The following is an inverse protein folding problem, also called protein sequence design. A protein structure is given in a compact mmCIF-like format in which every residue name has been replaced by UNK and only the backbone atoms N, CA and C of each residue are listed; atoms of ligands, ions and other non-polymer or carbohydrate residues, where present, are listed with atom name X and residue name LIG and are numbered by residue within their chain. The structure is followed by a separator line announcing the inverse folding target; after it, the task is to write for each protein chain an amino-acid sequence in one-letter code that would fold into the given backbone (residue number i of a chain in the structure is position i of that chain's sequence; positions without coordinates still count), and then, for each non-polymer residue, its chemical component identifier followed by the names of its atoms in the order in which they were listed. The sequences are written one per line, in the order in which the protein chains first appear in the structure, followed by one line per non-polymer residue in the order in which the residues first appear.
data_IF_494996462937
#
_entry.id   IF_494996462937
#
_cell.length_a   1.000
_cell.length_b   1.000
_cell.length_c   1.000
_cell.angle_alpha   90.00
_cell.angle_beta   90.00
_cell.angle_gamma   90.00
#
_symmetry.space_group_name_H-M   'P 1'
#
loop_
_entity.id
_entity.type
_entity.pdbx_description
1 polymer ?
#
# COMPACT_ATOMS: atom_id res chain seq x y z
N UNK A 1 2.98 -9.20 36.23
CA UNK A 1 3.98 -9.76 35.15
C UNK A 1 4.73 -10.87 34.88
N UNK A 2 4.23 -11.84 35.70
CA UNK A 2 4.81 -13.39 35.20
C UNK A 2 3.70 -13.78 33.85
N UNK A 3 2.24 -13.63 34.22
CA UNK A 3 1.62 -13.53 33.06
C UNK A 3 1.94 -13.23 31.60
N UNK A 4 2.13 -11.77 31.68
CA UNK A 4 2.78 -11.10 30.89
C UNK A 4 3.62 -11.40 30.07
N UNK A 5 4.88 -11.84 30.70
CA UNK A 5 5.95 -12.57 29.78
C UNK A 5 5.56 -13.95 29.19
N UNK A 6 4.65 -14.58 29.96
CA UNK A 6 4.02 -16.16 29.08
C UNK A 6 3.65 -15.13 27.91
N UNK A 7 2.52 -14.34 27.83
CA UNK A 7 1.54 -14.64 26.90
C UNK A 7 2.33 -13.81 25.69
N UNK A 8 3.35 -12.93 26.15
CA UNK A 8 4.42 -12.62 25.10
C UNK A 8 5.36 -13.34 24.13
N UNK A 9 5.30 -15.04 24.65
CA UNK A 9 6.11 -15.72 23.40
C UNK A 9 5.80 -15.40 22.27
N UNK A 10 6.52 -15.67 21.22
CA UNK A 10 6.26 -15.74 20.16
C UNK A 10 5.61 -16.97 19.14
N UNK A 11 5.13 -17.83 19.61
CA UNK A 11 4.32 -18.78 19.19
C UNK A 11 2.87 -18.49 19.77
N UNK A 12 2.23 -18.52 21.42
CA UNK A 12 1.05 -17.56 21.27
C UNK A 12 0.66 -16.38 20.51
N UNK A 13 1.91 -15.68 20.75
CA UNK A 13 1.41 -14.25 19.66
C UNK A 13 0.79 -14.29 18.52
N UNK A 14 2.01 -15.05 17.77
CA UNK A 14 1.60 -15.39 16.25
C UNK A 14 0.25 -16.02 16.09
N UNK A 15 -0.04 -17.10 17.24
CA UNK A 15 -1.55 -17.88 16.88
C UNK A 15 -2.82 -17.08 16.94
N UNK A 16 -2.85 -16.03 18.40
CA UNK A 16 -3.96 -15.36 19.50
C UNK A 16 -3.11 -14.11 19.49
N UNK A 17 -3.29 -13.26 18.14
CA UNK A 17 -2.63 -11.85 18.39
C UNK A 17 -3.52 -10.52 18.60
N UNK A 18 -5.03 -11.43 18.51
CA UNK A 18 -5.80 -10.32 18.95
C UNK A 18 -6.23 -10.00 20.36
N UNK A 19 -5.82 -11.58 20.90
CA UNK A 19 -6.37 -12.23 22.69
C UNK A 19 -4.71 -11.71 23.15
N UNK A 20 -3.77 -11.91 23.17
CA UNK A 20 -3.25 -11.31 23.04
C UNK A 20 -3.23 -10.01 23.60
N UNK A 21 -2.82 -9.33 22.47
CA UNK A 21 -2.70 -7.76 22.52
C UNK A 21 -4.04 -6.99 23.82
N UNK A 22 -5.37 -7.43 23.86
CA UNK A 22 -6.30 -7.22 24.79
C UNK A 22 -5.58 -7.21 25.71
N UNK A 23 -5.39 -8.49 26.36
CA UNK A 23 -4.86 -9.19 27.42
C UNK A 23 -3.61 -8.54 28.08
N UNK A 24 -3.20 -8.26 26.93
CA UNK A 24 -1.84 -7.29 27.41
C UNK A 24 -1.68 -6.18 27.67
N UNK A 25 -3.04 -5.00 27.33
CA UNK A 25 -3.15 -3.76 27.52
C UNK A 25 -3.75 -3.78 28.90
N UNK A 26 -4.72 -4.68 29.26
CA UNK A 26 -5.16 -4.62 30.62
C UNK A 26 -4.34 -4.66 31.24
N UNK A 27 -3.60 -5.54 31.70
CA UNK A 27 -2.32 -6.12 32.35
C UNK A 27 -1.78 -4.92 32.43
N UNK A 28 -1.00 -4.47 31.56
CA UNK A 28 -0.20 -3.18 31.85
C UNK A 28 -0.92 -1.91 32.00
N UNK A 29 -2.37 -1.52 31.98
CA UNK A 29 -2.97 -0.70 32.74
C UNK A 29 -3.22 -0.80 34.37
N UNK A 30 -2.97 -2.55 34.90
CA UNK A 30 -3.22 -2.59 36.52
C UNK A 30 -1.52 -3.12 36.92
N UNK A 31 -0.62 -3.04 36.21
CA UNK A 31 0.36 -2.85 36.62
C UNK A 31 1.04 -1.12 36.86
N UNK A 32 0.90 -0.56 35.98
CA UNK A 32 0.85 0.92 36.10
C UNK A 32 0.51 1.42 37.55
N UNK A 33 -1.42 1.11 37.65
CA UNK A 33 -2.18 1.15 38.80
C UNK A 33 -1.55 0.54 40.16
N UNK A 34 -1.08 -0.98 39.85
CA UNK A 34 -0.51 -1.19 40.46
C UNK A 34 0.97 -0.85 41.58
N UNK A 35 1.85 -0.66 40.87
CA UNK A 35 2.58 0.41 40.97
C UNK A 35 2.43 1.67 41.53
N UNK A 36 1.86 2.72 41.18
CA UNK A 36 1.37 3.40 42.00
C UNK A 36 0.70 3.39 43.84
N UNK A 37 -0.16 2.19 43.13
CA UNK A 37 -0.78 1.89 45.28
C UNK A 37 0.29 1.51 45.92
N UNK A 38 1.62 1.07 44.84
CA UNK A 38 2.61 0.10 46.12
C UNK A 38 3.59 1.37 46.50
N UNK A 39 3.65 2.37 45.43
CA UNK A 39 4.82 3.47 45.53
C UNK A 39 4.30 4.53 46.49
N UNK A 40 2.46 4.48 46.97
CA UNK A 40 1.77 5.66 47.83
C UNK A 40 1.92 5.18 49.45
N UNK A 41 2.95 3.62 49.64
CA UNK A 41 3.30 3.57 51.34
C UNK A 41 4.18 4.27 52.03
N UNK A 42 4.97 5.49 51.01
CA UNK A 42 5.58 5.76 51.62
C UNK A 42 5.97 7.69 51.26
N UNK A 43 4.71 7.80 51.05
CA UNK A 43 3.94 9.34 50.67
C UNK A 43 4.08 9.03 49.19
N UNK A 44 4.10 10.51 47.84
CA UNK A 44 3.81 10.79 47.09
C UNK A 44 5.23 10.85 46.10
N UNK A 45 6.15 11.28 47.16
CA UNK A 45 7.81 11.06 46.47
C UNK A 45 8.44 10.39 44.94
N UNK A 46 7.79 9.20 44.88
CA UNK A 46 8.22 8.62 43.84
C UNK A 46 6.98 8.57 42.67
N UNK A 47 5.95 8.76 42.55
CA UNK A 47 4.95 9.47 41.70
C UNK A 47 5.45 10.10 40.92
N UNK A 48 6.66 11.28 40.67
CA UNK A 48 7.41 11.70 39.69
C UNK A 48 7.77 10.79 38.95
N UNK A 49 7.88 9.66 39.21
CA UNK A 49 8.48 8.98 37.82
C UNK A 49 7.95 8.41 37.31
N UNK A 50 6.39 8.30 37.71
CA UNK A 50 5.40 7.08 36.91
C UNK A 50 4.76 8.10 35.85
N UNK A 51 4.05 9.55 36.12
CA UNK A 51 3.21 10.25 35.18
C UNK A 51 3.79 10.32 34.30
N UNK A 52 5.30 10.29 33.92
CA UNK A 52 6.01 10.25 32.34
C UNK A 52 5.24 8.96 31.29
N UNK A 53 5.22 7.75 31.91
CA UNK A 53 4.90 7.09 31.15
C UNK A 53 3.56 6.54 30.91
N UNK A 54 2.18 6.94 32.30
CA UNK A 54 1.38 7.96 31.77
C UNK A 54 1.13 8.61 30.48
N UNK A 55 1.62 10.29 30.69
CA UNK A 55 1.46 11.09 29.87
C UNK A 55 1.95 10.47 28.01
N UNK A 56 2.79 9.87 27.82
CA UNK A 56 3.45 8.98 27.00
C UNK A 56 2.17 8.13 26.37
N UNK A 57 1.71 7.63 27.13
CA UNK A 57 0.40 6.57 26.26
C UNK A 57 -0.67 7.37 26.00
N UNK A 58 -0.49 8.47 27.48
CA UNK A 58 -1.99 8.86 27.05
C UNK A 58 -2.20 10.20 25.49
N UNK A 59 -0.94 10.89 25.77
CA UNK A 59 -0.79 11.70 24.79
C UNK A 59 -0.78 11.05 23.48
N UNK A 60 -0.12 9.82 22.70
CA UNK A 60 0.11 9.04 21.65
C UNK A 60 -1.40 9.01 21.44
N UNK A 61 -2.14 8.01 22.59
CA UNK A 61 -3.70 7.56 22.34
C UNK A 61 -4.68 9.09 21.84
N UNK A 62 -4.21 10.48 22.39
CA UNK A 62 -5.40 11.66 22.16
C UNK A 62 -4.66 11.70 21.31
N UNK A 63 -3.25 11.93 20.75
CA UNK A 63 -2.92 11.95 18.64
C UNK A 63 -3.70 11.41 17.93
N UNK A 64 -4.06 9.81 18.28
CA UNK A 64 -4.49 8.76 17.38
C UNK A 64 -6.22 9.31 16.81
N UNK A 65 -6.65 9.18 18.13
CA UNK A 65 -8.00 9.68 18.26
C UNK A 65 -8.58 10.99 17.48
N UNK A 66 -7.76 11.79 17.83
CA UNK A 66 -7.71 13.29 17.28
C UNK A 66 -7.31 13.51 15.20
N UNK A 67 -6.71 12.52 15.29
CA UNK A 67 -6.36 12.13 13.89
C UNK A 67 -7.28 11.18 13.08
N UNK A 68 -7.93 10.10 13.64
CA UNK A 68 -8.88 9.48 13.36
C UNK A 68 -10.06 10.64 13.17
N UNK A 69 -10.45 11.59 14.04
CA UNK A 69 -11.67 12.60 14.20
C UNK A 69 -11.23 13.72 12.66
N UNK A 70 -10.00 14.11 12.59
CA UNK A 70 -9.71 15.28 11.62
C UNK A 70 -10.00 13.64 9.99
N UNK A 71 -9.27 13.28 9.75
CA UNK A 71 -9.52 12.21 8.42
C UNK A 71 -11.10 11.81 8.24
N UNK A 72 -11.95 11.53 9.34
CA UNK A 72 -13.23 11.12 9.18
C UNK A 72 -14.77 12.68 9.37
N UNK A 73 -14.11 13.43 10.39
CA UNK A 73 -15.30 14.54 10.51
C UNK A 73 -15.44 15.91 9.64
N UNK A 74 -15.88 16.68 8.86
CA UNK A 74 -15.95 17.65 8.34
C UNK A 74 -17.07 18.49 8.86
N UNK A 75 -16.91 19.03 10.29
CA UNK A 75 -17.99 19.78 10.63
C UNK A 75 -18.25 21.41 10.35
N UNK A 76 -18.96 21.61 9.37
CA UNK A 76 -19.12 22.66 8.71
C UNK A 76 -20.13 23.82 9.19
N UNK A 77 -20.20 24.90 9.32
CA UNK A 77 -21.31 26.38 9.92
C UNK A 77 -22.28 26.72 8.40
N UNK A 78 -23.10 25.46 8.29
CA UNK A 78 -24.58 25.30 7.37
C UNK A 78 -25.16 24.66 7.38
N UNK A 79 -26.01 24.38 6.09
CA UNK A 79 -27.30 23.58 6.09
C UNK A 79 -26.78 21.95 6.09
N UNK A 80 -25.66 21.82 6.08
CA UNK A 80 -24.83 20.44 5.82
C UNK A 80 -24.25 19.40 7.65
N UNK A 81 -24.47 19.74 8.83
CA UNK A 81 -24.36 19.65 9.97
C UNK A 81 -22.86 18.91 9.88
N UNK A 82 -22.38 17.87 8.94
CA UNK A 82 -21.29 17.18 9.29
C UNK A 82 -21.03 15.92 7.68
N UNK A 83 -19.99 16.47 6.99
CA UNK A 83 -19.47 14.87 5.93
C UNK A 83 -18.66 13.97 6.68
N UNK A 84 -18.99 12.93 6.34
CA UNK A 84 -18.24 11.53 6.93
C UNK A 84 -17.93 10.85 5.84
N UNK A 85 -16.90 10.26 6.15
CA UNK A 85 -15.70 9.59 4.77
C UNK A 85 -16.85 8.47 4.45
N UNK A 86 -16.67 8.53 3.21
CA UNK A 86 -17.47 6.99 2.44
C UNK A 86 -16.21 6.55 1.71
N UNK A 87 -17.05 4.89 1.68
CA UNK A 87 -15.87 3.78 1.13
C UNK A 87 -16.61 2.70 0.83
N UNK A 88 -15.90 2.15 -0.33
CA UNK A 88 -16.68 1.47 -1.34
C UNK A 88 -15.41 0.26 -1.61
N UNK A 89 -15.83 -0.87 -1.24
CA UNK A 89 -14.68 -2.00 -1.25
C UNK A 89 -15.25 -3.19 -2.56
N UNK A 90 -14.57 -3.04 -3.42
CA UNK A 90 -15.01 -4.46 -4.53
C UNK A 90 -13.59 -5.77 -4.49
N UNK A 91 -14.29 -6.98 -4.50
CA UNK A 91 -13.39 -7.68 -5.01
C UNK A 91 -13.71 -8.80 -6.20
N UNK A 92 -12.23 -8.86 -6.77
CA UNK A 92 -12.43 -9.51 -7.69
C UNK A 92 -11.51 -11.04 -7.11
N UNK A 93 -12.75 -12.28 -8.31
CA UNK A 93 -12.02 -13.23 -7.33
C UNK A 93 -11.20 -14.01 -8.50
N UNK A 94 -11.27 -13.06 -9.68
CA UNK A 94 -10.28 -13.95 -10.88
C UNK A 94 -8.41 -13.18 -10.74
N UNK A 95 -8.69 -12.19 -9.64
CA UNK A 95 -7.69 -11.65 -9.32
C UNK A 95 -6.75 -11.72 -7.92
N UNK A 96 -7.60 -12.34 -6.84
CA UNK A 96 -7.56 -12.46 -5.73
C UNK A 96 -7.35 -11.23 -5.17
N UNK A 97 -7.92 -10.28 -5.24
CA UNK A 97 -7.50 -8.23 -5.09
C UNK A 97 -8.98 -8.12 -4.56
N UNK A 98 -8.95 -7.15 -3.23
CA UNK A 98 -9.47 -6.66 -2.90
C UNK A 98 -9.32 -4.79 -3.52
N UNK A 99 -9.82 -4.11 -3.98
CA UNK A 99 -9.91 -2.74 -3.90
C UNK A 99 -11.05 -1.83 -2.92
N UNK A 100 -9.85 -1.37 -2.27
CA UNK A 100 -10.78 -0.01 -1.09
C UNK A 100 -10.68 1.29 -2.05
N UNK A 101 -11.64 1.76 -2.36
CA UNK A 101 -11.75 3.36 -2.39
C UNK A 101 -12.34 4.05 -1.49
N UNK A 102 -11.82 4.99 -0.76
CA UNK A 102 -11.83 5.69 -0.01
C UNK A 102 -12.05 7.45 -0.03
N UNK A 103 -13.27 8.21 0.30
CA UNK A 103 -13.35 9.74 0.03
C UNK A 103 -13.30 10.10 2.02
N UNK A 104 -12.00 10.41 1.88
CA UNK A 104 -11.88 11.22 3.30
C UNK A 104 -13.11 12.32 3.56
N UNK A 105 -13.44 13.14 4.22
CA UNK A 105 -14.33 14.05 4.84
C UNK A 105 -13.65 14.90 4.84
N UNK A 106 -12.35 15.48 5.21
CA UNK A 106 -11.36 16.69 4.96
C UNK A 106 -10.62 16.71 3.80
N UNK A 107 -11.04 17.97 3.22
CA UNK A 107 -10.39 18.27 1.63
C UNK A 107 -9.21 19.05 1.84
N UNK A 108 -8.37 19.43 3.50
CA UNK A 108 -6.61 19.52 2.42
C UNK A 108 -6.17 18.59 2.98
N UNK A 109 -6.26 17.67 3.05
CA UNK A 109 -5.14 15.85 2.93
C UNK A 109 -5.17 15.52 2.02
N UNK A 110 -4.06 16.00 1.77
CA UNK A 110 -2.97 15.54 0.55
C UNK A 110 -2.07 14.88 0.24
N UNK A 111 -2.66 13.79 -0.34
CA UNK A 111 -1.90 12.62 -0.73
C UNK A 111 -0.47 12.81 -1.02
N UNK A 112 0.28 12.06 -0.84
CA UNK A 112 2.03 11.84 -1.10
C UNK A 112 2.09 10.54 -1.40
N UNK A 113 3.23 9.91 -2.41
CA UNK A 113 3.65 8.48 -2.72
C UNK A 113 4.64 7.96 -1.16
N UNK A 114 4.80 6.66 -0.70
CA UNK A 114 5.50 6.36 0.61
C UNK A 114 4.43 6.29 1.68
N UNK A 115 3.17 6.60 1.33
CA UNK A 115 2.11 7.42 2.52
C UNK A 115 1.45 5.63 3.06
N UNK A 116 1.07 5.52 3.93
CA UNK A 116 -0.03 4.14 4.44
C UNK A 116 -0.90 4.75 5.76
N UNK A 117 -1.99 4.48 5.38
CA UNK A 117 -3.41 4.38 6.60
C UNK A 117 -3.92 3.52 7.61
N UNK A 118 -3.91 3.79 8.55
CA UNK A 118 -5.08 2.68 9.10
C UNK A 118 -6.52 3.02 9.03
N UNK A 119 -6.80 1.70 8.94
CA UNK A 119 -8.34 1.65 8.18
C UNK A 119 -9.23 0.32 9.74
N UNK A 120 -10.12 1.04 9.80
CA UNK A 120 -11.02 0.91 10.37
C UNK A 120 -12.48 0.41 10.59
N UNK A 121 -13.54 -0.64 10.72
CA UNK A 121 -14.50 -0.49 10.46
C UNK A 121 -15.21 -0.77 11.87
N UNK A 122 -15.81 0.20 12.39
CA UNK A 122 -16.39 0.36 13.84
C UNK A 122 -17.39 -0.10 13.71
N UNK A 123 -18.37 -0.42 13.09
CA UNK A 123 -19.92 -1.06 12.65
C UNK A 123 -19.39 -2.71 13.07
N UNK A 124 -18.71 -3.17 13.32
CA UNK A 124 -17.65 -4.96 13.50
C UNK A 124 -17.65 -5.20 14.81
N UNK A 125 -18.01 -6.39 15.14
CA UNK A 125 -17.87 -7.37 16.15
C UNK A 125 -16.44 -6.58 16.84
N UNK A 126 -15.26 -6.62 15.84
CA UNK A 126 -14.10 -6.45 16.09
C UNK A 126 -13.71 -4.70 15.66
N UNK A 127 -14.47 -3.66 16.06
CA UNK A 127 -14.15 -2.37 15.61
C UNK A 127 -13.08 -1.55 16.06
N UNK A 128 -12.60 -1.91 16.66
CA UNK A 128 -11.41 -1.40 17.30
C UNK A 128 -9.84 -1.99 16.82
N UNK A 129 -10.19 -3.11 16.22
CA UNK A 129 -8.92 -3.23 15.23
C UNK A 129 -8.70 -2.23 13.71
N UNK A 130 -6.92 -2.03 13.80
CA UNK A 130 -6.51 -1.19 12.96
C UNK A 130 -5.52 -1.68 11.96
N UNK A 131 -5.85 -1.67 11.36
CA UNK A 131 -4.90 -2.57 9.92
C UNK A 131 -4.30 -1.66 8.87
N UNK A 132 -3.30 -1.80 8.74
CA UNK A 132 -2.08 -0.44 7.98
C UNK A 132 -2.13 -0.67 6.10
N UNK A 133 -2.75 -0.31 5.07
CA UNK A 133 -2.53 -0.47 4.01
C UNK A 133 -1.76 1.02 3.53
N UNK A 134 -0.86 0.47 2.86
CA UNK A 134 -0.41 1.32 1.86
C UNK A 134 -1.15 2.21 0.75
N UNK A 135 -1.21 3.24 0.69
CA UNK A 135 -1.89 4.02 -0.79
C UNK A 135 -1.77 3.69 -1.49
N UNK A 136 -2.52 3.11 -2.36
CA UNK A 136 -1.99 2.43 -3.80
C UNK A 136 -2.27 3.60 -4.88
N UNK A 137 -3.28 4.11 -4.60
CA UNK A 137 -3.28 5.25 -5.95
C UNK A 137 -4.66 5.80 -4.88
N UNK A 138 -4.03 7.87 -5.97
CA UNK A 138 -4.62 8.46 -5.63
C UNK A 138 -5.56 9.64 -6.57
N UNK A 139 -6.56 10.07 -6.94
CA UNK A 139 -6.85 10.76 -7.86
C UNK A 139 -5.76 11.94 -7.82
N UNK A 140 -5.20 12.44 -9.01
CA UNK A 140 -4.74 13.62 -9.00
C UNK A 140 -5.93 14.71 -9.93
N UNK A 141 -6.97 13.81 -9.97
CA UNK A 141 -7.80 14.77 -11.01
C UNK A 141 -8.37 16.33 -11.11
N UNK A 142 -7.45 17.01 -11.92
CA UNK A 142 -7.70 18.26 -12.28
C UNK A 142 -8.83 18.35 -13.58
N UNK A 143 -9.78 17.56 -14.00
CA UNK A 143 -10.74 17.42 -14.82
C UNK A 143 -12.15 17.50 -14.73
N UNK A 144 -12.74 17.48 -13.47
CA UNK A 144 -13.56 17.38 -13.05
C UNK A 144 -14.01 18.67 -11.99
N UNK A 145 -14.03 20.29 -13.37
CA UNK A 145 -14.56 21.64 -12.97
C UNK A 145 -15.89 21.18 -13.19
N UNK A 146 -16.70 20.41 -11.88
CA UNK A 146 -18.02 20.86 -11.86
C UNK A 146 -18.20 22.01 -10.80
N UNK A 147 -18.00 22.95 -11.38
CA UNK A 147 -17.89 24.82 -10.95
C UNK A 147 -19.02 24.09 -9.81
N UNK A 148 -18.90 24.36 -8.22
CA UNK A 148 -19.83 23.62 -7.10
C UNK A 148 -19.43 22.55 -6.47
N UNK A 149 -18.88 21.62 -6.88
CA UNK A 149 -18.99 20.26 -5.98
C UNK A 149 -17.58 20.74 -5.33
N UNK A 150 -17.13 20.39 -4.03
CA UNK A 150 -16.31 20.28 -3.48
C UNK A 150 -15.07 19.06 -3.94
N UNK A 151 -14.01 19.49 -4.08
CA UNK A 151 -12.72 18.34 -5.04
C UNK A 151 -12.74 17.58 -3.82
N UNK A 152 -13.14 16.07 -3.32
CA UNK A 152 -12.83 15.17 -2.46
C UNK A 152 -11.64 14.55 -3.11
N UNK A 153 -9.97 14.34 -2.49
CA UNK A 153 -9.65 13.39 -2.69
C UNK A 153 -9.94 12.24 -2.67
N UNK A 154 -9.58 10.96 -3.65
CA UNK A 154 -9.47 9.78 -3.75
C UNK A 154 -8.84 9.08 -3.39
N UNK A 155 -8.60 8.01 -2.26
CA UNK A 155 -7.89 7.19 -1.88
C UNK A 155 -7.69 5.86 -2.31
N UNK A 156 -7.16 5.46 -3.26
CA UNK A 156 -7.12 3.79 -3.75
C UNK A 156 -6.46 3.06 -2.80
N UNK A 157 -6.95 1.70 -2.03
CA UNK A 157 -5.70 0.70 -1.47
C UNK A 157 -5.88 -0.75 -2.06
N UNK A 158 -4.89 -1.27 -2.45
CA UNK A 158 -5.07 -2.51 -3.29
C UNK A 158 -4.40 -3.81 -1.91
N UNK A 159 -5.48 -4.48 -1.64
CA UNK A 159 -5.37 -5.56 -0.50
C UNK A 159 -5.72 -6.63 -1.33
N UNK A 160 -4.70 -7.69 -0.72
CA UNK A 160 -5.00 -9.29 -0.97
C UNK A 160 -6.02 -9.49 0.07
N UNK A 161 -6.63 -10.35 -0.08
CA UNK A 161 -7.32 -11.31 1.33
C UNK A 161 -6.20 -12.01 1.54
N UNK A 162 -5.90 -11.96 3.09
CA UNK A 162 -4.82 -12.95 4.04
C UNK A 162 -6.32 -13.76 4.70
N UNK A 163 -5.65 -13.64 6.24
CA UNK A 163 -6.61 -14.13 7.21
C UNK A 163 -7.18 -12.86 8.39
N UNK A 164 -8.17 -13.01 9.08
CA UNK A 164 -8.86 -12.04 10.23
C UNK A 164 -9.59 -10.98 9.61
N UNK A 165 -9.14 -9.87 9.30
CA UNK A 165 -10.38 -8.62 9.11
C UNK A 165 -10.10 -9.02 7.92
N UNK A 166 -9.19 -8.86 6.35
CA UNK A 166 -9.55 -8.97 4.92
C UNK A 166 -9.65 -10.41 4.48
N UNK A 167 -10.26 -11.21 5.37
CA UNK A 167 -10.84 -12.17 4.68
C UNK A 167 -12.44 -12.04 5.10
N UNK A 168 -12.51 -11.29 6.14
CA UNK A 168 -14.37 -11.25 6.39
C UNK A 168 -14.45 -10.21 5.52
N UNK A 169 -13.81 -9.24 4.94
CA UNK A 169 -13.96 -8.07 4.35
C UNK A 169 -14.29 -9.09 2.68
N UNK A 170 -13.74 -9.81 2.31
CA UNK A 170 -13.64 -10.10 1.19
C UNK A 170 -14.80 -11.47 0.89
N UNK A 171 -15.20 -12.17 2.50
CA UNK A 171 -16.43 -13.30 2.40
C UNK A 171 -17.52 -11.70 2.32
N UNK A 172 -17.81 -10.70 2.79
CA UNK A 172 -18.60 -9.90 3.00
C UNK A 172 -18.78 -9.69 1.41
N UNK A 173 -17.74 -9.12 0.79
CA UNK A 173 -17.69 -8.69 -0.87
C UNK A 173 -18.40 -9.89 -2.02
N UNK A 174 -17.92 -11.11 -1.38
CA UNK A 174 -18.56 -12.12 -1.80
C UNK A 174 -19.93 -13.12 -1.98
N UNK A 175 -20.54 -11.88 -0.89
CA UNK A 175 -21.73 -12.54 -0.82
C UNK A 175 -22.87 -11.40 -1.35
N UNK A 176 -22.46 -10.33 -1.84
CA UNK A 176 -23.03 -9.10 -2.39
C UNK A 176 -22.51 -8.76 -3.62
N UNK A 177 -22.45 -10.02 -4.68
CA UNK A 177 -22.07 -9.90 -5.74
C UNK A 177 -20.66 -9.26 -5.97
N UNK A 178 -19.77 -9.50 -5.10
CA UNK A 178 -18.80 -8.24 -5.56
C UNK A 178 -18.26 -6.89 -5.07
N UNK A 179 -19.19 -6.42 -4.23
CA UNK A 179 -19.25 -5.08 -3.56
C UNK A 179 -20.22 -4.81 -2.51
N UNK A 180 -19.42 -4.39 -1.56
CA UNK A 180 -20.25 -3.48 -0.15
C UNK A 180 -19.49 -2.18 0.16
N UNK A 181 -20.01 -1.21 0.58
CA UNK A 181 -19.98 -0.34 1.33
C UNK A 181 -20.15 0.35 2.62
N UNK A 182 -19.49 -0.57 3.32
CA UNK A 182 -19.11 -0.46 4.55
C UNK A 182 -18.59 0.77 5.67
N UNK A 183 -18.98 1.02 6.25
CA UNK A 183 -18.64 1.92 7.38
C UNK A 183 -17.15 2.08 7.95
N UNK A 184 -16.44 2.91 6.91
CA UNK A 184 -14.44 2.66 7.13
C UNK A 184 -13.96 3.81 7.82
N UNK A 185 -13.01 3.70 8.61
CA UNK A 185 -12.52 5.13 9.46
C UNK A 185 -10.92 5.17 9.05
N UNK A 186 -10.73 6.43 8.64
CA UNK A 186 -9.46 6.16 8.27
C UNK A 186 -8.42 7.34 9.14
N UNK A 187 -7.16 6.64 9.42
CA UNK A 187 -6.10 7.11 10.38
C UNK A 187 -4.75 6.99 9.70
N UNK A 188 -4.34 9.02 9.28
CA UNK A 188 -3.36 9.09 8.63
C UNK A 188 -2.78 10.51 8.55
N UNK A 189 -1.89 11.20 7.43
CA UNK A 189 -1.10 9.35 6.87
C UNK A 189 -0.02 9.59 7.71
N UNK A 190 0.42 8.61 7.47
CA UNK A 190 2.07 7.64 7.90
C UNK A 190 2.78 7.44 7.01
N UNK A 191 4.00 7.46 6.86
CA UNK A 191 4.88 7.36 6.12
C UNK A 191 5.87 8.11 5.75
N UNK A 192 6.63 8.59 4.76
CA UNK A 192 7.11 9.34 4.08
C UNK A 192 7.74 9.06 2.63
N UNK A 193 8.11 10.16 1.57
CA UNK A 193 7.95 9.79 0.50
C UNK A 193 9.27 9.70 0.39
N UNK A 194 10.18 8.62 -0.70
CA UNK A 194 11.59 8.84 -1.00
C UNK A 194 11.79 9.56 -1.89
N UNK A 195 12.80 10.38 -1.86
CA UNK A 195 13.26 11.20 -3.00
C UNK A 195 13.63 10.87 -4.15
N UNK A 196 12.48 9.77 -4.97
CA UNK A 196 13.15 9.21 -6.09
C UNK A 196 13.50 10.02 -7.19
N UNK A 197 12.36 11.82 -7.37
CA UNK A 197 12.61 12.47 -8.36
C UNK A 197 13.83 13.07 -8.10
N UNK A 198 15.01 13.00 -7.51
CA UNK A 198 16.14 13.17 -7.52
C UNK A 198 16.72 12.74 -8.33
N UNK A 199 16.76 11.73 -8.30
CA UNK A 199 17.44 10.88 -9.79
C UNK A 199 17.18 10.40 -11.30
N UNK A 200 17.83 9.96 -12.01
CA UNK A 200 17.18 10.05 -13.27
C UNK A 200 16.38 9.11 -13.98
N UNK A 201 16.98 7.90 -13.23
CA UNK A 201 16.41 6.78 -13.69
C UNK A 201 16.09 6.15 -12.48
N UNK A 202 14.64 5.86 -12.15
CA UNK A 202 13.88 4.87 -11.16
C UNK A 202 13.67 3.75 -11.91
N UNK A 203 14.10 2.70 -10.59
CA UNK A 203 13.99 1.31 -11.35
C UNK A 203 12.81 0.88 -10.35
N UNK A 204 11.62 0.14 -10.28
CA UNK A 204 10.71 -0.41 -9.69
C UNK A 204 10.87 -1.95 -9.86
N UNK A 205 10.76 -2.49 -8.88
CA UNK A 205 10.91 -3.82 -8.54
C UNK A 205 9.59 -4.15 -7.71
N UNK A 206 8.80 -4.95 -8.33
CA UNK A 206 7.11 -4.98 -7.54
C UNK A 206 6.70 -6.28 -7.24
N UNK A 207 6.16 -7.00 -6.19
CA UNK A 207 5.80 -8.36 -6.30
C UNK A 207 4.59 -8.59 -5.82
N UNK A 208 3.23 -8.92 -6.46
CA UNK A 208 1.91 -8.81 -6.37
C UNK A 208 1.36 -7.69 -6.02
N UNK A 209 0.79 -7.63 -4.72
CA UNK A 209 0.51 -6.31 -4.00
C UNK A 209 1.14 -5.18 -3.72
N UNK A 210 2.15 -5.66 -3.82
CA UNK A 210 3.07 -4.57 -3.34
C UNK A 210 3.31 -3.27 -4.55
N UNK A 211 2.81 -3.50 -5.76
CA UNK A 211 2.43 -2.71 -7.13
C UNK A 211 1.54 -1.03 -5.90
N UNK A 212 1.12 -1.21 -4.61
CA UNK A 212 0.50 -0.08 -4.35
C UNK A 212 1.89 0.75 -3.40
N UNK A 213 2.69 0.33 -3.61
CA UNK A 213 4.40 1.32 -3.59
C UNK A 213 4.76 2.08 -4.39
N UNK A 214 4.42 1.16 -6.25
CA UNK A 214 5.46 1.83 -7.05
C UNK A 214 4.00 2.72 -7.82
N UNK A 215 3.03 2.76 -7.92
CA UNK A 215 1.30 3.05 -8.66
C UNK A 215 1.84 4.58 -8.26
N UNK A 216 1.92 5.21 -7.02
CA UNK A 216 1.85 6.53 -6.16
C UNK A 216 2.72 7.36 -6.68
N UNK A 217 4.32 6.78 -6.92
CA UNK A 217 5.29 7.29 -7.05
C UNK A 217 5.22 7.52 -8.77
N UNK A 218 4.34 7.15 -9.42
CA UNK A 218 4.42 7.37 -11.01
C UNK A 218 3.59 7.97 -10.94
N UNK A 219 2.57 8.49 -10.61
CA UNK A 219 1.44 9.08 -10.42
C UNK A 219 1.68 10.85 -9.93
N UNK A 220 2.96 10.29 -9.11
CA UNK A 220 3.73 11.71 -8.45
C UNK A 220 4.42 12.21 -9.60
N UNK A 221 5.13 11.46 -10.16
CA UNK A 221 6.11 11.72 -11.53
C UNK A 221 5.70 12.36 -12.80
N UNK A 222 4.32 11.65 -13.09
CA UNK A 222 3.65 12.52 -14.20
C UNK A 222 3.59 14.00 -13.60
N UNK A 223 2.78 13.91 -12.51
CA UNK A 223 2.27 15.25 -12.42
C UNK A 223 3.83 16.46 -11.99
N UNK A 224 4.80 16.20 -11.60
CA UNK A 224 6.05 16.87 -11.60
C UNK A 224 6.43 16.99 -13.12
N UNK A 225 6.51 16.25 -14.05
CA UNK A 225 6.59 16.14 -14.94
C UNK A 225 6.44 17.34 -15.84
N UNK A 226 4.69 17.07 -15.27
CA UNK A 226 4.02 18.63 -15.88
C UNK A 226 4.60 19.58 -15.62
N UNK A 227 5.41 20.26 -14.43
CA UNK A 227 5.66 21.17 -13.80
C UNK A 227 7.17 21.61 -13.42
N UNK A 228 8.32 20.74 -14.58
CA UNK A 228 10.02 20.57 -14.71
C UNK A 228 10.04 20.38 -13.14
N UNK A 229 9.52 19.96 -11.92
CA UNK A 229 9.59 19.64 -10.68
C UNK A 229 10.53 18.20 -10.35
N UNK A 230 11.41 17.97 -11.82
CA UNK A 230 11.64 16.10 -11.14
C UNK A 230 12.90 15.99 -12.44
N UNK A 231 14.03 15.64 -11.97
CA UNK A 231 14.93 15.27 -12.75
C UNK A 231 14.82 13.89 -13.52
N UNK A 232 13.52 12.75 -13.25
CA UNK A 232 13.66 11.57 -13.33
C UNK A 232 13.00 11.71 -14.88
N UNK A 233 13.91 10.73 -15.87
CA UNK A 233 13.66 10.63 -17.62
C UNK A 233 12.98 9.69 -18.03
N UNK A 234 13.06 8.63 -16.81
CA UNK A 234 12.80 7.41 -17.17
C UNK A 234 12.50 6.25 -16.14
N UNK A 235 11.41 5.90 -15.99
CA UNK A 235 11.33 5.25 -14.97
C UNK A 235 10.78 3.46 -15.64
N UNK A 236 11.23 2.86 -14.85
CA UNK A 236 11.33 0.99 -15.75
C UNK A 236 10.61 0.02 -14.22
N UNK A 237 9.29 -0.03 -14.12
CA UNK A 237 7.95 -0.67 -13.82
C UNK A 237 8.55 -2.21 -14.02
N UNK A 238 8.78 -3.15 -13.31
CA UNK A 238 8.93 -4.74 -13.03
C UNK A 238 7.86 -4.85 -12.03
N UNK A 239 7.11 -5.34 -12.34
CA UNK A 239 5.97 -5.88 -11.66
C UNK A 239 5.55 -7.79 -11.89
N UNK A 240 5.38 -8.41 -11.12
CA UNK A 240 5.87 -9.86 -11.04
C UNK A 240 4.32 -10.00 -9.89
N UNK A 241 3.51 -10.71 -10.51
CA UNK A 241 2.08 -11.41 -10.29
C UNK A 241 1.64 -12.84 -10.39
N UNK A 242 0.72 -13.57 -10.06
CA UNK A 242 0.13 -14.62 -9.98
C UNK A 242 -0.12 -14.46 -10.93
N UNK A 243 -1.77 -13.46 -10.88
CA UNK A 243 -2.77 -13.65 -11.64
C UNK A 243 -2.61 -12.56 -12.92
N UNK A 244 -2.89 -12.46 -14.29
CA UNK A 244 -2.42 -11.54 -15.41
C UNK A 244 -3.76 -10.55 -15.40
N UNK A 245 -4.84 -11.10 -14.36
CA UNK A 245 -6.20 -10.23 -13.88
C UNK A 245 -5.87 -9.15 -12.73
N UNK A 246 -5.04 -9.44 -12.18
CA UNK A 246 -4.14 -8.29 -11.28
C UNK A 246 -4.02 -6.92 -12.19
N UNK A 247 -3.32 -7.01 -13.18
CA UNK A 247 -3.05 -5.87 -14.20
C UNK A 247 -4.05 -5.09 -14.46
N UNK A 248 -5.04 -5.81 -15.01
CA UNK A 248 -6.24 -5.18 -15.16
C UNK A 248 -7.10 -4.50 -14.52
N UNK A 249 -7.09 -4.77 -13.09
CA UNK A 249 -7.49 -4.21 -11.56
C UNK A 249 -6.93 -3.05 -11.20
N UNK A 250 -5.87 -3.37 -11.72
CA UNK A 250 -5.05 -2.44 -10.85
C UNK A 250 -4.86 -0.52 -12.30
N UNK A 251 -4.57 -1.33 -13.37
CA UNK A 251 -4.26 -0.68 -14.35
C UNK A 251 -5.54 -0.13 -14.95
N UNK A 252 -6.96 0.26 -14.68
CA UNK A 252 -8.24 0.23 -15.23
C UNK A 252 -8.27 1.80 -15.58
N UNK A 253 -8.53 2.25 -16.63
CA UNK A 253 -8.93 3.48 -17.00
C UNK A 253 -8.21 4.79 -16.92
N UNK A 254 -7.54 5.53 -15.41
CA UNK A 254 -6.97 6.58 -15.94
C UNK A 254 -5.31 6.16 -15.81
N UNK A 255 -5.33 4.99 -14.59
CA UNK A 255 -3.87 4.72 -14.45
C UNK A 255 -3.39 3.87 -15.81
N UNK A 256 -4.21 3.41 -16.56
CA UNK A 256 -3.67 2.72 -18.00
C UNK A 256 -2.91 3.84 -18.29
N UNK A 257 -4.01 5.53 -18.80
CA UNK A 257 -3.40 5.88 -19.70
C UNK A 257 -2.24 6.79 -19.15
N UNK A 258 -2.16 6.93 -17.98
CA UNK A 258 -0.25 7.24 -17.09
C UNK A 258 0.48 6.57 -17.52
N UNK A 259 0.91 5.12 -17.66
CA UNK A 259 1.33 3.70 -18.37
C UNK A 259 2.02 4.35 -19.73
N UNK A 260 0.92 5.48 -20.86
CA UNK A 260 1.45 5.46 -22.03
C UNK A 260 2.38 6.93 -21.68
N UNK A 261 2.81 7.48 -20.80
CA UNK A 261 3.78 8.46 -20.92
C UNK A 261 5.32 8.03 -21.44
N UNK A 262 5.93 8.51 -21.91
CA UNK A 262 7.26 7.85 -22.86
C UNK A 262 8.40 7.36 -21.87
N UNK A 263 8.18 8.55 -20.72
CA UNK A 263 9.09 8.45 -19.30
C UNK A 263 8.61 6.63 -18.75
N UNK A 264 7.74 6.22 -18.88
CA UNK A 264 7.63 4.69 -18.33
C UNK A 264 7.78 3.51 -19.44
N UNK A 265 8.17 2.30 -18.90
CA UNK A 265 8.54 1.31 -19.40
C UNK A 265 8.20 0.83 -18.58
N UNK A 266 7.10 -0.43 -18.85
CA UNK A 266 6.43 -1.48 -17.79
C UNK A 266 6.49 -2.96 -18.81
N UNK A 267 7.29 -3.75 -17.52
CA UNK A 267 7.18 -5.40 -17.83
C UNK A 267 6.29 -6.15 -16.72
N UNK A 268 5.03 -6.50 -17.43
CA UNK A 268 4.43 -7.77 -15.70
C UNK A 268 5.25 -9.33 -16.35
N UNK A 269 5.18 -9.74 -15.23
CA UNK A 269 5.86 -10.91 -14.86
C UNK A 269 4.56 -12.19 -14.58
N UNK A 270 3.90 -12.79 -15.22
CA UNK A 270 2.67 -13.59 -14.38
C UNK A 270 3.46 -15.21 -13.96
N UNK A 271 3.59 -15.50 -13.02
CA UNK A 271 4.01 -16.53 -12.36
C UNK A 271 3.20 -17.97 -12.72
N UNK A 272 1.63 -17.91 -13.52
CA UNK A 272 1.10 -19.29 -12.98
C UNK A 272 0.61 -19.74 -14.67
N UNK A 273 1.68 -18.61 -15.62
CA UNK A 273 1.81 -19.35 -16.81
C UNK A 273 2.60 -20.57 -17.04
N UNK A 274 3.62 -20.68 -16.02
CA UNK A 274 4.27 -21.70 -15.94
C UNK A 274 4.30 -23.04 -16.24
N UNK A 275 3.12 -23.46 -15.55
CA UNK A 275 2.14 -24.96 -16.02
C UNK A 275 1.73 -25.49 -17.27
N UNK A 276 2.10 -24.56 -18.57
CA UNK A 276 1.86 -24.89 -19.99
C UNK A 276 3.17 -25.26 -20.79
N UNK A 277 3.86 -24.78 -19.92
CA UNK A 277 5.75 -24.61 -20.49
C UNK A 277 6.34 -26.02 -20.49
N UNK A 278 5.41 -27.16 -20.55
CA UNK A 278 5.99 -28.35 -20.83
C UNK A 278 5.42 -28.93 -22.12
N UNK A 279 5.12 -27.80 -23.08
CA UNK A 279 4.86 -28.14 -24.49
C UNK A 279 5.13 -27.24 -25.34
N UNK A 280 6.22 -27.40 -26.23
CA UNK A 280 7.06 -27.03 -27.57
C UNK A 280 5.93 -26.12 -28.32
N UNK A 281 6.70 -25.19 -28.19
CA UNK A 281 5.92 -23.61 -28.79
C UNK A 281 5.94 -24.28 -30.34
N UNK A 282 4.58 -24.63 -30.96
CA UNK A 282 4.67 -24.50 -32.17
C UNK A 282 2.92 -24.36 -32.63
N UNK A 283 2.54 -22.82 -33.24
CA UNK A 283 1.32 -22.86 -33.15
C UNK A 283 1.06 -21.39 -33.24
N UNK A 284 0.96 -20.26 -34.11
CA UNK A 284 0.31 -19.24 -34.14
C UNK A 284 -1.58 -19.70 -34.09
N UNK A 285 -1.89 -19.11 -32.88
CA UNK A 285 -3.43 -19.25 -33.16
C UNK A 285 -4.33 -18.43 -32.22
N UNK A 286 -4.53 -17.87 -33.07
CA UNK A 286 -5.72 -16.92 -33.09
C UNK A 286 -6.93 -17.53 -31.79
N UNK A 287 -6.82 -16.93 -30.82
CA UNK A 287 -7.93 -17.56 -30.12
C UNK A 287 -9.11 -16.95 -30.06
N UNK A 288 -10.35 -17.43 -30.32
CA UNK A 288 -11.47 -17.11 -30.30
C UNK A 288 -12.25 -17.10 -28.82
N UNK A 289 -12.85 -15.92 -28.65
CA UNK A 289 -13.61 -15.88 -27.64
C UNK A 289 -15.33 -16.86 -27.81
N UNK A 290 -15.85 -17.32 -26.58
CA UNK A 290 -16.67 -17.65 -26.77
C UNK A 290 -17.54 -16.85 -26.31
N UNK A 291 -18.64 -16.97 -27.37
CA UNK A 291 -19.89 -15.53 -27.17
C UNK A 291 -20.64 -16.03 -25.92
N UNK A 292 -21.34 -15.29 -24.98
CA UNK A 292 -22.22 -15.29 -24.84
C UNK A 292 -22.49 -13.99 -23.27
N UNK A 293 -23.42 -13.40 -23.59
CA UNK A 293 -23.80 -12.11 -22.60
C UNK A 293 -23.26 -10.88 -22.22
N UNK A 294 -23.87 -10.26 -22.52
CA UNK A 294 -24.02 -8.36 -22.74
C UNK A 294 -23.24 -7.56 -21.58
N UNK A 295 -22.26 -7.03 -21.32
CA UNK A 295 -21.50 -6.17 -20.89
C UNK A 295 -20.43 -5.26 -21.26
N UNK A 296 -20.74 -4.18 -22.25
CA UNK A 296 -20.07 -3.39 -22.75
C UNK A 296 -19.17 -2.97 -22.46
N UNK A 297 -17.73 -3.58 -22.27
CA UNK A 297 -16.37 -2.96 -21.94
C UNK A 297 -15.10 -2.63 -22.80
N UNK A 298 -15.20 -1.05 -23.18
CA UNK A 298 -14.26 -1.10 -24.26
C UNK A 298 -13.21 -1.39 -23.95
N UNK A 299 -12.68 -2.79 -23.79
CA UNK A 299 -10.83 -2.84 -23.44
C UNK A 299 -9.74 -1.94 -24.47
N UNK A 300 -8.66 -1.03 -23.50
CA UNK A 300 -8.46 -0.35 -24.40
C UNK A 300 -7.10 -1.40 -24.77
N UNK A 301 -6.69 -1.82 -25.67
CA UNK A 301 -5.67 -2.48 -26.25
C UNK A 301 -4.12 -1.57 -26.16
N UNK A 302 -3.74 -1.88 -25.23
CA UNK A 302 -2.92 -0.96 -24.27
C UNK A 302 -1.23 -1.54 -25.92
N UNK A 303 -0.97 -0.51 -26.41
CA UNK A 303 0.04 -0.53 -27.20
C UNK A 303 1.35 -0.19 -25.92
N UNK A 304 2.28 -1.02 -25.76
CA UNK A 304 3.82 -0.71 -25.27
C UNK A 304 3.80 -1.79 -23.70
N UNK A 305 2.87 -3.10 -22.95
CA UNK A 305 3.21 -3.54 -21.70
C UNK A 305 3.75 -4.93 -22.69
N UNK A 306 4.79 -5.06 -22.09
CA UNK A 306 5.74 -6.83 -22.35
C UNK A 306 5.00 -7.95 -20.98
N UNK A 307 3.89 -8.77 -21.52
CA UNK A 307 3.78 -9.55 -20.84
C UNK A 307 4.58 -10.81 -20.74
N UNK A 308 5.21 -10.89 -19.64
CA UNK A 308 6.48 -12.42 -20.05
C UNK A 308 5.89 -13.50 -18.81
N UNK A 309 6.67 -14.78 -19.49
CA UNK A 309 5.86 -15.84 -18.06
C UNK A 309 6.97 -15.95 -17.43
N UNK A 310 6.85 -16.40 -16.17
CA UNK A 310 7.49 -16.77 -15.05
C UNK A 310 7.68 -15.57 -14.00
N UNK A 311 9.48 -15.75 -13.30
CA UNK A 311 9.91 -14.79 -12.50
C UNK A 311 10.95 -13.90 -12.94
N UNK A 312 10.84 -12.58 -13.01
CA UNK A 312 11.88 -11.73 -13.01
C UNK A 312 13.53 -12.26 -12.99
N UNK A 313 14.22 -12.23 -13.96
CA UNK A 313 15.94 -11.80 -13.50
C UNK A 313 16.13 -10.83 -12.81
N UNK A 314 16.20 -10.44 -11.42
CA UNK A 314 15.87 -9.05 -10.50
C UNK A 314 17.48 -9.00 -10.67
N UNK A 315 18.78 -9.71 -10.39
CA UNK A 315 20.19 -9.47 -10.85
C UNK A 315 20.56 -8.85 -11.67
N UNK A 316 20.12 -9.48 -12.99
CA UNK A 316 20.22 -8.97 -13.85
C UNK A 316 19.75 -7.91 -14.63
N UNK A 317 18.49 -7.18 -14.56
CA UNK A 317 17.95 -6.20 -14.72
C UNK A 317 18.51 -5.42 -13.65
N UNK A 318 19.14 -5.40 -12.78
CA UNK A 318 19.63 -4.59 -11.33
C UNK A 318 20.98 -4.09 -12.46
N UNK A 319 21.92 -5.20 -12.67
CA UNK A 319 23.10 -4.97 -13.13
C UNK A 319 23.14 -4.12 -14.68
N UNK A 320 21.90 -4.06 -15.68
CA UNK A 320 21.80 -3.87 -16.72
C UNK A 320 21.50 -2.46 -16.34
N UNK A 321 20.48 -2.09 -15.31
CA UNK A 321 19.98 -0.87 -15.48
C UNK A 321 21.17 -0.11 -14.95
N UNK A 322 22.00 -0.70 -13.70
CA UNK A 322 23.20 0.31 -13.52
C UNK A 322 24.79 0.58 -14.55
N UNK A 323 24.83 -0.64 -15.48
CA UNK A 323 25.67 -0.35 -16.55
C UNK A 323 24.80 0.60 -17.28
N UNK A 324 23.27 0.81 -17.84
CA UNK A 324 23.25 1.49 -18.72
C UNK A 324 22.97 3.44 -18.28
N UNK A 325 23.10 3.38 -16.26
CA UNK A 325 22.81 4.79 -15.74
C UNK A 325 24.85 5.29 -15.59
N UNK A 326 25.73 4.08 -15.71
CA UNK A 326 27.28 4.59 -15.71
C UNK A 326 27.64 4.59 -17.27
N UNK A 327 27.32 4.18 -18.22
CA UNK A 327 27.29 4.92 -18.93
C UNK A 327 26.82 6.21 -19.47
N UNK A 328 25.88 6.55 -18.95
CA UNK A 328 25.30 7.57 -19.01
C UNK A 328 25.46 8.91 -18.41
N UNK A 329 26.47 8.33 -17.30
CA UNK A 329 26.69 9.13 -16.46
C UNK A 329 25.63 9.58 -15.28
N UNK A 330 24.68 8.77 -15.24
CA UNK A 330 23.31 9.44 -14.63
C UNK A 330 23.45 8.50 -12.97
N UNK A 331 22.12 9.21 -12.35
CA UNK A 331 22.16 8.66 -10.86
C UNK A 331 20.83 7.45 -10.62
N UNK A 332 20.70 6.68 -10.18
CA UNK A 332 19.68 5.35 -10.59
C UNK A 332 19.36 4.98 -9.10
N UNK A 333 18.05 5.02 -8.93
CA UNK A 333 17.09 4.95 -7.23
C UNK A 333 16.49 3.36 -7.60
N UNK A 334 16.60 2.63 -7.43
CA UNK A 334 15.81 1.15 -7.23
C UNK A 334 14.58 0.97 -5.84
N UNK A 335 13.67 0.87 -6.31
CA UNK A 335 12.34 1.20 -5.19
C UNK A 335 12.37 -0.42 -5.67
N UNK A 336 12.29 -0.92 -4.53
CA UNK A 336 11.95 -2.47 -4.63
C UNK A 336 10.67 -3.29 -3.19
N UNK A 337 9.95 -3.79 -3.56
CA UNK A 337 8.19 -3.86 -2.46
C UNK A 337 7.62 -5.47 -3.15
N UNK A 338 7.98 -6.48 -2.42
CA UNK A 338 7.45 -7.67 -2.52
C UNK A 338 7.91 -8.60 -1.65
N UNK A 339 7.67 -10.29 -1.75
CA UNK A 339 8.55 -11.20 -0.86
C UNK A 339 9.29 -10.79 -0.39
N UNK A 340 9.85 -11.17 1.23
CA UNK A 340 11.46 -11.10 1.22
C UNK A 340 12.47 -11.38 0.67
N UNK A 341 12.10 -13.03 -0.16
CA UNK A 341 13.48 -13.22 -1.31
C UNK A 341 13.16 -12.97 -2.78
N UNK A 342 12.49 -11.55 -2.91
CA UNK A 342 12.47 -10.96 -4.25
C UNK A 342 13.46 -9.59 -3.50
N UNK A 343 12.98 -8.96 -2.12
CA UNK A 343 13.90 -7.44 -1.69
C UNK A 343 14.91 -7.96 -0.77
N UNK A 344 15.32 -9.19 -0.94
CA UNK A 344 16.79 -9.53 -0.10
C UNK A 344 17.50 -10.04 -2.03
N UNK A 345 17.11 -10.34 -2.98
CA UNK A 345 17.54 -10.29 -4.11
C UNK A 345 18.08 -9.24 -4.51
N UNK A 346 16.79 -8.19 -4.60
CA UNK A 346 17.30 -6.38 -5.02
C UNK A 346 18.35 -6.09 -3.99
N UNK A 347 18.20 -6.44 -3.18
CA UNK A 347 19.11 -5.53 -2.11
C UNK A 347 20.78 -6.10 -2.47
N UNK A 348 20.90 -7.61 -2.44
CA UNK A 348 22.14 -8.00 -2.54
C UNK A 348 22.70 -7.67 -3.90
N UNK A 349 21.78 -7.44 -4.84
CA UNK A 349 22.26 -7.12 -6.34
C UNK A 349 22.67 -5.73 -6.81
N UNK A 350 21.91 -4.80 -6.09
CA UNK A 350 22.08 -3.30 -5.58
C UNK A 350 23.75 -3.52 -4.66
N UNK A 351 23.76 -4.04 -3.85
CA UNK A 351 24.94 -3.99 -3.02
C UNK A 351 26.27 -4.38 -4.27
N UNK A 352 25.66 -5.39 -4.96
CA UNK A 352 27.48 -5.86 -5.63
C UNK A 352 27.56 -4.87 -7.03
N UNK A 353 26.48 -3.99 -7.18
CA UNK A 353 26.75 -3.11 -8.18
C UNK A 353 27.33 -1.86 -7.49
N UNK A 354 27.14 -1.83 -5.87
CA UNK A 354 27.43 -0.21 -5.39
C UNK A 354 29.14 -1.03 -5.17
N UNK A 355 29.45 -2.03 -4.93
CA UNK A 355 30.77 -2.84 -4.79
C UNK A 355 31.58 -2.77 -5.94
N UNK A 356 31.22 -2.76 -7.11
CA UNK A 356 31.67 -2.29 -8.55
C UNK A 356 32.53 -1.11 -8.47
N UNK A 357 32.60 -0.26 -9.66
CA UNK A 357 32.78 1.21 -9.87
C UNK A 357 31.64 1.84 -10.11
N UNK A 358 30.59 1.76 -9.95
CA UNK A 358 29.02 2.29 -10.13
C UNK A 358 28.48 2.79 -8.65
N UNK A 359 28.64 3.99 -7.88
CA UNK A 359 28.60 4.40 -6.68
C UNK A 359 27.08 5.35 -6.39
N UNK A 360 26.65 5.69 -8.08
CA UNK A 360 25.51 6.66 -7.96
C UNK A 360 24.19 5.84 -8.04
N UNK A 361 23.95 4.85 -7.34
CA UNK A 361 22.95 3.85 -7.29
C UNK A 361 22.26 3.94 -5.51
N UNK A 362 21.32 3.96 -5.34
CA UNK A 362 20.40 4.24 -4.08
C UNK A 362 19.11 2.71 -3.64
N UNK A 363 19.18 2.28 -3.02
CA UNK A 363 18.16 1.15 -3.04
C UNK A 363 17.07 1.69 -1.58
N UNK A 364 15.79 1.92 -1.95
CA UNK A 364 14.73 2.14 -1.26
C UNK A 364 13.70 0.91 -1.20
N UNK A 365 13.73 0.21 0.39
CA UNK A 365 12.59 -0.80 0.34
C UNK A 365 11.55 -0.51 1.36
N UNK A 366 10.33 -0.73 0.40
CA UNK A 366 9.14 -0.43 0.94
C UNK A 366 8.60 -1.96 1.63
N UNK A 367 9.21 -2.44 3.07
CA UNK A 367 8.55 -3.59 3.30
C UNK A 367 7.69 -3.57 4.13
N UNK A 368 6.62 -4.21 4.15
CA UNK A 368 5.56 -4.64 4.98
C UNK A 368 5.58 -5.74 5.56
N UNK A 369 5.92 -5.98 6.91
CA UNK A 369 5.95 -7.28 7.56
C UNK A 369 4.84 -7.08 8.44
N UNK A 370 3.48 -7.60 8.17
CA UNK A 370 2.38 -7.79 9.13
C UNK A 370 1.89 -9.36 9.08
#
# INVERSE_FOLDING_TARGET
MAIMLVQSITLLRRKWYETFLVIHIVFAILVVYALFRHTSFDGTKWNGYLWPMVAIWGFDRTVRLVRIAYCNLNVRTGKYFASTTSSTVKYCKDSDLAKIEMYPAQTTLVPRPGQFYYIYQPMSLKGWENHPFTLGAYNADCRMKNEGSQQRSKLIFYIRPYDGWTRRLRDQCCKTDGEVHPTLLLEGPYGHAAPVHTFDTVLMIVGGTGIASAVPYIIDHVSRASKPQTRTTRIRLIWSARQRGMYYQVFCDELAQILENPDISTTFFCTTDMSTSGRAFQGSVSEKIPKTGAVDTTKPLSTGIEFLPGRPHIRGTVMAEARAAQDSSTRLAVLACGPSPMADECRESVYEVMKGEYQDIEYYEEAFEW
#
